data_IF_563603833880
#
_entry.id   IF_563603833880
#
_cell.length_a   1.000
_cell.length_b   1.000
_cell.length_c   1.000
_cell.angle_alpha   90.00
_cell.angle_beta   90.00
_cell.angle_gamma   90.00
#
_symmetry.space_group_name_H-M   'P 1'
#
loop_
_entity.id
_entity.type
_entity.pdbx_description
1 polymer ?
#
# COMPACT_ATOMS: atom_id res chain seq x y z
N UNK A 1 10.09 10.87 -43.01
CA UNK A 1 9.05 10.81 -42.54
C UNK A 1 8.92 11.14 -40.91
N UNK A 2 8.24 12.34 -40.63
CA UNK A 2 8.66 12.69 -39.69
C UNK A 2 7.94 12.22 -38.77
N UNK A 3 7.54 11.85 -37.61
CA UNK A 3 6.54 11.19 -36.40
C UNK A 3 6.16 12.14 -35.41
N UNK A 4 5.87 13.38 -36.18
CA UNK A 4 5.45 14.21 -34.91
C UNK A 4 4.91 14.67 -33.96
N UNK A 5 4.43 13.25 -33.47
CA UNK A 5 3.81 13.77 -32.69
C UNK A 5 4.75 13.62 -30.73
N UNK A 6 4.72 14.28 -30.27
CA UNK A 6 5.33 14.15 -29.06
C UNK A 6 4.91 13.04 -28.68
N UNK A 7 5.31 12.58 -27.25
CA UNK A 7 4.86 11.76 -26.56
C UNK A 7 3.96 12.54 -25.47
N UNK A 8 2.57 12.30 -24.76
CA UNK A 8 2.29 13.30 -24.15
C UNK A 8 2.59 12.12 -22.73
N UNK A 9 2.94 12.45 -21.38
CA UNK A 9 3.37 12.20 -20.92
C UNK A 9 2.22 12.72 -19.27
N UNK A 10 1.90 12.07 -18.79
CA UNK A 10 0.89 12.40 -17.51
C UNK A 10 1.84 11.50 -16.61
N UNK A 11 2.00 12.07 -15.36
CA UNK A 11 2.56 11.83 -14.06
C UNK A 11 1.69 12.41 -12.85
N UNK A 12 2.12 11.25 -11.95
CA UNK A 12 1.16 11.84 -10.02
C UNK A 12 2.32 13.25 -9.58
N UNK A 13 1.79 13.83 -9.52
CA UNK A 13 2.57 14.55 -8.21
C UNK A 13 3.05 13.57 -6.75
N UNK A 14 4.37 13.90 -6.42
CA UNK A 14 4.79 13.37 -4.97
C UNK A 14 3.99 14.40 -3.68
N UNK A 15 3.52 14.92 -4.05
CA UNK A 15 2.51 15.86 -2.72
C UNK A 15 0.79 15.99 -2.90
N UNK A 16 0.24 15.67 -2.31
CA UNK A 16 -1.37 15.88 -1.84
C UNK A 16 -1.76 16.53 -0.63
N UNK A 17 -2.86 17.35 -0.38
CA UNK A 17 -3.59 18.18 0.73
C UNK A 17 -4.90 17.65 0.82
N UNK A 18 -5.63 16.75 -0.02
CA UNK A 18 -6.91 16.79 -0.34
C UNK A 18 -7.06 15.70 -0.49
N UNK A 19 -7.29 14.43 0.37
CA UNK A 19 -7.39 13.03 -0.54
C UNK A 19 -7.77 12.18 0.93
N UNK A 20 -8.45 11.59 0.65
CA UNK A 20 -9.30 10.75 1.97
C UNK A 20 -8.37 9.11 1.50
N UNK A 21 -7.02 8.54 2.60
CA UNK A 21 -6.41 7.50 2.08
C UNK A 21 -6.95 6.19 3.17
N UNK A 22 -7.31 5.20 3.38
CA UNK A 22 -7.22 3.91 3.93
C UNK A 22 -6.21 3.54 4.04
N UNK A 23 -5.59 2.71 5.35
CA UNK A 23 -4.77 1.69 5.61
C UNK A 23 -5.34 0.72 6.27
N UNK A 24 -5.07 -0.72 6.00
CA UNK A 24 -5.37 -2.02 6.07
C UNK A 24 -3.79 -2.69 6.67
N UNK A 25 -3.73 -2.79 8.16
CA UNK A 25 -2.46 -2.92 8.55
C UNK A 25 -2.61 -4.61 9.61
N UNK A 26 -1.77 -5.60 9.26
CA UNK A 26 -2.27 -6.72 10.00
C UNK A 26 -1.18 -6.44 11.10
N UNK A 27 -1.56 -7.24 12.39
CA UNK A 27 -0.95 -7.05 13.30
C UNK A 27 -0.08 -8.61 14.14
N UNK A 28 0.03 -9.32 13.06
CA UNK A 28 0.91 -10.49 12.98
C UNK A 28 2.09 -9.83 12.25
N UNK A 29 3.61 -10.41 13.02
CA UNK A 29 4.94 -10.01 12.38
C UNK A 29 4.72 -8.50 13.31
N UNK A 30 4.01 -7.95 14.25
CA UNK A 30 3.81 -6.78 14.82
C UNK A 30 5.47 -5.85 14.73
N UNK A 31 6.36 -6.40 14.97
CA UNK A 31 8.21 -5.44 15.07
C UNK A 31 7.85 -5.15 13.98
N UNK A 32 7.92 -5.83 12.75
CA UNK A 32 8.23 -5.45 10.83
C UNK A 32 6.95 -4.33 10.67
N UNK A 33 5.96 -4.98 11.17
CA UNK A 33 4.89 -4.48 10.43
C UNK A 33 4.43 -2.73 11.06
N UNK A 34 4.52 -2.78 12.19
CA UNK A 34 4.25 -1.41 12.73
C UNK A 34 5.54 -0.68 12.62
N UNK A 35 6.29 -0.69 12.11
CA UNK A 35 7.48 -0.01 11.64
C UNK A 35 7.45 0.37 10.02
N UNK A 36 6.66 -0.66 9.34
CA UNK A 36 5.87 -0.25 7.90
C UNK A 36 4.67 1.03 8.11
N UNK A 37 4.01 0.35 9.15
CA UNK A 37 2.75 1.22 9.09
C UNK A 37 3.91 2.61 9.28
N UNK A 38 4.21 2.66 10.75
CA UNK A 38 4.78 3.95 11.15
C UNK A 38 5.30 5.21 10.13
N UNK A 39 6.07 4.50 9.12
CA UNK A 39 6.67 5.03 8.19
C UNK A 39 5.92 5.36 7.19
N UNK A 40 5.06 4.81 6.53
CA UNK A 40 3.92 4.86 5.89
C UNK A 40 2.87 5.78 6.24
N UNK A 41 2.74 6.07 7.71
CA UNK A 41 2.12 7.60 8.02
C UNK A 41 2.91 8.36 8.01
N UNK A 42 3.93 8.46 8.44
CA UNK A 42 5.11 9.13 8.70
C UNK A 42 4.97 10.12 7.29
N UNK A 43 5.29 9.70 6.16
CA UNK A 43 5.11 9.91 4.60
C UNK A 43 4.06 10.23 4.39
N UNK A 44 3.17 9.90 4.66
CA UNK A 44 1.69 10.55 4.07
C UNK A 44 1.33 12.00 4.66
N UNK A 45 1.85 12.14 5.84
CA UNK A 45 1.82 13.65 6.81
C UNK A 45 2.98 14.43 6.08
N UNK A 46 3.90 13.61 5.77
CA UNK A 46 5.25 14.74 5.10
C UNK A 46 4.66 15.44 3.47
N UNK A 47 4.25 14.16 2.99
CA UNK A 47 3.15 14.92 1.68
C UNK A 47 2.05 16.04 1.58
N UNK A 48 1.55 16.09 3.33
CA UNK A 48 0.45 17.44 3.25
C UNK A 48 -0.70 16.50 3.77
N UNK A 49 -1.07 15.45 3.98
CA UNK A 49 -2.12 15.05 4.24
C UNK A 49 -2.88 15.08 5.76
N UNK A 50 -3.86 15.25 5.64
CA UNK A 50 -4.20 15.77 7.26
C UNK A 50 -4.35 14.71 7.76
N UNK A 51 -4.44 14.21 9.20
CA UNK A 51 -4.69 12.98 10.06
C UNK A 51 -5.69 12.56 9.87
N UNK A 52 -6.77 13.65 9.64
CA UNK A 52 -8.20 13.16 10.11
C UNK A 52 -8.63 12.43 8.82
N UNK A 53 -7.87 12.87 8.00
CA UNK A 53 -8.58 11.95 6.22
C UNK A 53 -7.73 10.92 6.07
N UNK A 54 -7.27 10.13 7.59
CA UNK A 54 -6.47 9.03 6.97
C UNK A 54 -7.33 7.80 8.13
N UNK A 55 -7.30 6.93 7.70
CA UNK A 55 -8.45 6.07 8.45
C UNK A 55 -7.46 4.98 8.24
N UNK A 56 -7.36 4.25 9.63
CA UNK A 56 -6.48 2.70 9.77
C UNK A 56 -7.49 1.76 10.28
N UNK A 57 -7.33 0.28 9.78
CA UNK A 57 -7.88 -0.48 10.11
C UNK A 57 -6.74 -1.94 10.47
N UNK A 58 -7.03 -2.31 11.55
CA UNK A 58 -6.04 -3.23 11.55
C UNK A 58 -6.64 -5.15 12.45
N UNK A 59 -6.23 -5.65 11.07
CA UNK A 59 -6.51 -7.09 10.66
C UNK A 59 -5.72 -8.01 11.81
N UNK A 60 -6.16 -9.67 11.73
CA UNK A 60 -5.26 -10.50 12.69
C UNK A 60 -4.20 -10.81 11.97
N UNK A 61 -4.27 -11.24 10.29
CA UNK A 61 -2.82 -11.45 9.60
C UNK A 61 -3.12 -11.37 8.66
N UNK A 62 -1.99 -11.21 7.28
CA UNK A 62 -2.18 -10.82 5.98
C UNK A 62 -3.38 -11.39 5.53
N UNK A 63 -3.65 -12.88 5.72
CA UNK A 63 -4.54 -13.32 5.07
C UNK A 63 -6.33 -12.69 5.15
N UNK A 64 -6.09 -11.75 6.36
CA UNK A 64 -7.23 -11.24 6.51
C UNK A 64 -7.42 -9.72 5.57
N UNK A 65 -6.23 -9.06 5.18
CA UNK A 65 -6.19 -7.83 4.49
C UNK A 65 -6.99 -7.16 3.64
N UNK A 66 -6.92 -8.59 2.40
CA UNK A 66 -7.69 -8.36 1.25
C UNK A 66 -9.09 -8.21 1.21
N UNK A 67 -9.85 -8.80 1.94
CA UNK A 67 -11.46 -9.02 2.24
C UNK A 67 -11.49 -7.24 3.04
N UNK A 68 -10.96 -7.09 4.29
CA UNK A 68 -10.75 -5.80 4.55
C UNK A 68 -10.46 -4.48 3.32
N UNK A 69 -9.66 -4.59 2.47
CA UNK A 69 -9.51 -3.41 1.85
C UNK A 69 -10.19 -3.57 0.43
N UNK A 70 -11.20 -4.61 -0.04
CA UNK A 70 -12.30 -4.59 -0.45
C UNK A 70 -13.83 -4.29 0.07
N UNK A 71 -13.46 -4.15 1.62
CA UNK A 71 -14.79 -3.43 2.26
C UNK A 71 -14.82 -2.20 2.60
N UNK A 72 -13.31 -1.66 2.50
CA UNK A 72 -13.25 -0.16 2.90
C UNK A 72 -13.67 0.81 1.56
N UNK A 73 -12.71 -0.14 0.54
CA UNK A 73 -12.77 0.47 -1.11
C UNK A 73 -14.08 0.70 -1.49
N UNK A 74 -14.85 -0.46 -1.26
CA UNK A 74 -16.09 -0.02 -1.79
C UNK A 74 -17.47 0.28 -1.07
N UNK A 75 -16.39 1.40 -0.07
CA UNK A 75 -17.22 2.54 0.48
C UNK A 75 -17.63 3.88 -0.39
N UNK A 76 -16.95 3.82 -0.71
CA UNK A 76 -16.43 5.22 -1.56
C UNK A 76 -16.05 6.35 -0.92
N UNK A 77 -15.87 6.34 0.62
CA UNK A 77 -14.69 7.41 1.03
C UNK A 77 -13.60 7.22 1.16
N UNK A 78 -12.84 6.34 0.03
CA UNK A 78 -10.83 6.84 -0.07
C UNK A 78 -11.15 7.21 -1.00
N UNK A 79 -9.88 8.01 -1.46
CA UNK A 79 -9.28 8.01 -2.51
C UNK A 79 -8.64 6.81 -2.87
N UNK A 80 -7.35 6.09 -1.64
CA UNK A 80 -6.82 5.61 -1.89
C UNK A 80 -7.24 4.23 -0.85
N UNK A 81 -5.98 3.44 -1.11
CA UNK A 81 -6.20 1.90 0.07
C UNK A 81 -4.78 1.61 0.51
N UNK A 82 -4.19 1.17 1.07
CA UNK A 82 -3.00 1.17 1.38
C UNK A 82 -2.90 -0.55 2.27
N UNK A 83 -2.43 -1.62 2.04
CA UNK A 83 -2.36 -2.90 2.37
C UNK A 83 -0.96 -2.96 2.97
N UNK A 84 -0.65 -3.05 4.76
CA UNK A 84 0.42 -3.21 4.92
C UNK A 84 0.79 -4.27 5.85
N UNK A 85 1.86 -5.18 5.66
CA UNK A 85 1.71 -6.45 6.13
C UNK A 85 3.57 -6.65 6.09
N UNK A 86 3.28 -8.34 6.48
CA UNK A 86 4.55 -8.70 6.49
C UNK A 86 4.08 -10.20 6.52
N UNK A 87 4.74 -11.48 5.52
CA UNK A 87 4.95 -12.48 5.68
C UNK A 87 6.08 -13.04 5.55
N UNK A 88 6.56 -13.73 6.32
CA UNK A 88 8.02 -14.41 6.70
C UNK A 88 7.92 -16.08 6.25
N UNK A 89 9.13 -16.43 5.82
CA UNK A 89 8.80 -18.33 4.84
C UNK A 89 8.96 -18.75 6.53
N UNK A 90 8.17 -19.70 7.00
CA UNK A 90 8.67 -20.67 8.10
C UNK A 90 8.75 -22.45 7.34
N UNK A 91 8.87 -23.03 8.05
CA UNK A 91 8.94 -24.50 8.07
C UNK A 91 8.25 -24.82 6.84
N UNK A 92 7.33 -24.78 6.66
CA UNK A 92 5.67 -25.37 6.07
C UNK A 92 5.32 -24.58 4.80
N UNK A 93 5.40 -25.01 3.98
CA UNK A 93 4.16 -24.29 2.45
C UNK A 93 3.39 -23.14 2.83
N UNK A 94 2.67 -23.03 4.20
CA UNK A 94 1.82 -22.09 4.29
C UNK A 94 2.03 -20.35 4.06
N UNK A 95 3.49 -20.25 4.46
CA UNK A 95 4.22 -18.58 3.40
C UNK A 95 3.33 -18.37 2.14
N UNK A 96 3.58 -19.87 1.01
CA UNK A 96 3.42 -19.47 0.01
C UNK A 96 1.87 -19.45 -0.26
N UNK A 97 1.09 -19.90 0.31
CA UNK A 97 -0.49 -19.99 0.74
C UNK A 97 -1.15 -18.50 0.79
N UNK A 98 -0.44 -17.99 1.99
CA UNK A 98 -0.86 -16.31 2.36
C UNK A 98 -0.21 -15.43 1.31
N UNK A 99 0.86 -15.73 1.33
CA UNK A 99 1.83 -14.39 0.24
C UNK A 99 1.01 -14.88 -1.04
N UNK A 100 0.70 -15.71 -2.01
CA UNK A 100 -0.22 -15.81 -3.31
C UNK A 100 -1.43 -15.49 -2.94
N UNK A 101 -2.32 -15.98 -1.75
CA UNK A 101 -3.84 -15.21 -1.85
C UNK A 101 -3.88 -13.70 -1.55
N UNK A 102 -3.17 -13.37 -0.38
CA UNK A 102 -2.89 -11.74 -0.24
C UNK A 102 -2.94 -11.04 -1.33
N UNK A 103 -1.71 -11.27 -2.03
CA UNK A 103 -1.25 -10.64 -3.70
C UNK A 103 -2.77 -10.23 -4.23
N UNK A 104 -2.65 -11.84 -4.88
CA UNK A 104 -4.07 -12.06 -5.17
C UNK A 104 -5.68 -11.41 -5.24
N UNK A 105 -5.65 -11.08 -4.00
CA UNK A 105 -6.64 -10.99 -3.25
C UNK A 105 -6.90 -8.94 -3.39
N UNK A 106 -5.34 -8.60 -3.56
CA UNK A 106 -5.45 -7.15 -3.42
C UNK A 106 -5.35 -6.58 -4.79
N UNK A 107 -4.58 -7.60 -5.88
CA UNK A 107 -4.63 -7.41 -6.81
C UNK A 107 -5.96 -7.28 -7.91
N UNK A 108 -7.09 -8.36 -7.48
CA UNK A 108 -8.40 -8.52 -7.34
C UNK A 108 -9.18 -6.62 -7.40
N UNK A 109 -9.30 -6.57 -6.38
CA UNK A 109 -9.74 -5.89 -5.64
C UNK A 109 -8.94 -4.46 -5.92
N UNK A 110 -8.24 -4.27 -6.30
CA UNK A 110 -7.31 -2.57 -6.97
C UNK A 110 -7.70 -2.56 -8.71
N UNK A 111 -8.28 -3.80 -9.31
CA UNK A 111 -9.13 -3.86 -10.53
C UNK A 111 -10.23 -3.31 -10.68
N UNK A 112 -11.42 -3.69 -9.73
CA UNK A 112 -12.21 -3.56 -9.43
C UNK A 112 -13.09 -2.41 -8.77
N UNK A 113 -12.32 -1.93 -7.98
CA UNK A 113 -12.53 -0.57 -6.99
C UNK A 113 -12.58 0.59 -7.54
N UNK A 114 -12.06 0.98 -8.81
CA UNK A 114 -11.93 2.21 -9.26
C UNK A 114 -10.69 2.81 -8.84
N UNK A 115 -10.39 2.59 -7.71
CA UNK A 115 -9.21 3.58 -6.83
C UNK A 115 -8.17 2.58 -6.72
N UNK A 116 -6.70 3.33 -6.39
CA UNK A 116 -5.66 2.79 -6.11
C UNK A 116 -5.45 1.71 -4.86
N UNK A 117 -4.56 0.65 -4.85
CA UNK A 117 -4.87 -0.40 -4.28
C UNK A 117 -3.25 -0.77 -3.91
N UNK A 118 -2.73 -0.64 -2.59
CA UNK A 118 -1.42 -0.62 -3.23
C UNK A 118 -0.91 -1.35 -1.97
N UNK A 119 -0.01 -2.34 -2.36
CA UNK A 119 0.89 -3.35 -1.93
C UNK A 119 2.22 -3.16 -1.18
N UNK A 120 2.12 -3.02 -0.06
CA UNK A 120 2.55 -2.93 1.08
C UNK A 120 2.95 -3.79 2.10
N UNK A 121 2.76 -5.14 1.44
CA UNK A 121 2.93 -6.45 2.47
C UNK A 121 4.45 -6.93 2.03
N UNK A 122 5.09 -7.05 2.47
CA UNK A 122 6.53 -7.76 2.84
C UNK A 122 6.38 -9.47 2.58
N UNK A 123 6.67 -9.99 1.60
CA UNK A 123 7.16 -11.71 1.43
C UNK A 123 8.62 -11.72 1.52
N UNK A 124 9.02 -12.41 2.87
CA UNK A 124 10.46 -12.31 2.40
C UNK A 124 11.05 -13.96 3.00
N UNK A 125 12.19 -14.22 3.20
CA UNK A 125 12.33 -15.96 3.41
C UNK A 125 12.77 -15.51 4.52
N UNK A 126 13.42 -14.46 5.17
CA UNK A 126 13.76 -14.43 6.76
C UNK A 126 13.57 -13.33 7.58
N UNK A 127 13.51 -13.49 8.97
CA UNK A 127 13.58 -11.81 9.33
C UNK A 127 14.66 -10.66 9.13
N UNK A 128 15.90 -11.18 8.77
CA UNK A 128 16.66 -10.30 8.33
C UNK A 128 16.16 -9.44 7.22
N UNK A 129 15.93 -9.49 6.13
CA UNK A 129 15.13 -9.22 4.83
C UNK A 129 13.98 -8.42 5.36
N UNK A 130 13.33 -8.99 6.17
CA UNK A 130 12.28 -7.92 7.21
C UNK A 130 12.43 -6.83 7.57
N UNK A 131 13.71 -7.11 8.40
CA UNK A 131 14.24 -5.71 8.85
C UNK A 131 14.92 -4.77 8.03
N UNK A 132 15.46 -5.29 6.89
CA UNK A 132 16.42 -4.26 5.99
C UNK A 132 15.18 -3.73 5.43
N UNK A 133 14.08 -4.39 4.90
CA UNK A 133 12.71 -3.42 4.15
C UNK A 133 11.94 -2.49 5.38
N UNK A 134 11.95 -3.36 6.32
CA UNK A 134 11.20 -2.07 7.47
C UNK A 134 12.59 -1.21 8.42
N UNK A 135 13.21 -1.05 7.30
CA UNK A 135 14.54 -0.17 8.65
C UNK A 135 14.30 1.41 8.31
N UNK A 136 15.37 2.16 7.29
CA UNK A 136 15.53 3.30 6.95
C UNK A 136 14.56 3.78 6.47
N UNK A 137 14.28 5.23 6.55
CA UNK A 137 13.09 5.95 5.87
C UNK A 137 13.05 5.57 4.07
N UNK A 138 14.17 5.49 3.57
CA UNK A 138 14.78 5.11 2.08
C UNK A 138 14.76 3.97 1.71
N UNK A 139 14.60 2.83 2.84
CA UNK A 139 14.62 1.78 2.21
C UNK A 139 13.16 0.75 2.97
N UNK A 140 12.79 1.61 3.44
CA UNK A 140 11.43 1.13 4.03
C UNK A 140 10.39 1.25 2.88
N UNK A 141 9.52 0.09 2.89
CA UNK A 141 8.48 -0.43 1.87
C UNK A 141 7.03 0.37 2.64
N UNK A 142 7.21 0.57 3.99
CA UNK A 142 5.95 1.54 4.27
C UNK A 142 5.79 2.65 3.58
N UNK A 143 7.34 3.54 3.31
CA UNK A 143 7.18 4.75 3.26
C UNK A 143 7.23 4.81 1.16
N UNK A 144 7.65 3.81 0.64
CA UNK A 144 7.37 3.43 -0.50
C UNK A 144 5.46 3.36 -0.91
N UNK A 145 5.20 2.73 -0.37
CA UNK A 145 3.53 2.58 -0.41
C UNK A 145 3.11 3.80 -0.28
N UNK A 146 2.90 4.77 0.93
CA UNK A 146 2.84 6.05 0.49
C UNK A 146 3.03 7.00 -0.42
N UNK A 147 3.94 6.76 -0.72
CA UNK A 147 4.69 7.78 -1.56
C UNK A 147 3.43 7.23 -2.92
N UNK A 148 3.29 5.58 -3.26
CA UNK A 148 2.85 5.38 -4.77
C UNK A 148 1.30 5.34 -3.69
N UNK A 149 1.03 5.58 -3.08
CA UNK A 149 -0.72 6.21 -3.15
C UNK A 149 -1.12 7.47 -3.51
N UNK A 150 0.39 8.09 -2.84
CA UNK A 150 0.02 9.69 -3.68
C UNK A 150 0.05 9.92 -4.87
N UNK A 151 0.98 9.60 -5.34
CA UNK A 151 1.17 9.65 -6.91
C UNK A 151 -0.19 8.82 -7.71
N UNK A 152 -0.34 7.62 -7.59
CA UNK A 152 -1.46 6.89 -7.74
C UNK A 152 -2.57 7.73 -7.89
N UNK A 153 -3.02 8.33 -6.55
CA UNK A 153 -4.24 9.06 -6.34
C UNK A 153 -4.33 10.45 -7.34
N UNK A 154 -3.07 11.23 -7.36
CA UNK A 154 -3.31 12.57 -8.45
C UNK A 154 -3.33 11.93 -9.60
N UNK A 155 -2.30 10.85 -10.16
CA UNK A 155 -2.52 10.01 -11.62
C UNK A 155 -3.86 10.08 -12.09
N UNK A 156 -4.66 9.34 -11.12
CA UNK A 156 -6.50 8.73 -11.30
C UNK A 156 -6.73 10.08 -11.78
N UNK A 157 -6.82 11.28 -11.16
CA UNK A 157 -7.06 12.36 -10.93
C UNK A 157 -7.06 12.81 -13.04
N UNK A 158 -6.08 12.66 -12.99
CA UNK A 158 -5.46 13.08 -14.26
C UNK A 158 -6.04 12.46 -15.73
N UNK A 159 -6.33 11.34 -14.87
CA UNK A 159 -6.60 10.39 -16.69
C UNK A 159 -8.08 9.71 -16.68
N UNK A 160 -8.95 10.50 -15.37
CA UNK A 160 -10.47 10.21 -15.97
C UNK A 160 -11.09 11.59 -16.74
#
# INVERSE_FOLDING_TARGET
MDTGKAIRTIEGAARISDAAVAIVASRYNGQIVDRLLDACIVTLLAAGLDPGKITQARVPGAFEIPVTVRRMAGTGQYDAVIAIGAVIRGETPHFDFIAAECSRGLAETALHSGIPVIFGVLTVDNIQQALDRSGDPESNKGSEAATSAIEMINLFRLIV
#
